data_IF_479370926637
#
_entry.id   IF_479370926637
#
_cell.length_a   1.000
_cell.length_b   1.000
_cell.length_c   1.000
_cell.angle_alpha   90.00
_cell.angle_beta   90.00
_cell.angle_gamma   90.00
#
_symmetry.space_group_name_H-M   'P 1'
#
loop_
_entity.id
_entity.type
_entity.pdbx_description
1 polymer ?
#
# COMPACT_ATOMS: atom_id res chain seq x y z
N UNK A 1 -16.81 0.15 -11.67
CA UNK A 1 -16.05 0.07 -11.02
C UNK A 1 -15.04 0.05 -11.70
N UNK A 2 -13.90 0.19 -11.88
CA UNK A 2 -12.38 -0.55 -12.36
C UNK A 2 -12.86 -2.07 -12.09
N UNK A 3 -12.48 -2.93 -13.01
CA UNK A 3 -12.24 -4.35 -13.15
C UNK A 3 -10.46 -4.21 -11.96
N UNK A 4 -10.41 -5.62 -11.09
CA UNK A 4 -8.95 -5.59 -10.73
C UNK A 4 -8.44 -6.34 -11.61
N UNK A 5 -7.15 -6.32 -11.49
CA UNK A 5 -5.94 -6.52 -12.64
C UNK A 5 -5.49 -7.85 -11.91
N UNK A 6 -4.93 -8.15 -10.95
CA UNK A 6 -4.34 -9.13 -9.95
C UNK A 6 -5.16 -10.09 -9.61
N UNK A 7 -4.90 -11.14 -10.36
CA UNK A 7 -6.03 -12.61 -9.39
C UNK A 7 -5.44 -13.74 -8.70
N UNK A 8 -5.94 -14.23 -7.93
CA UNK A 8 -5.36 -15.34 -6.95
C UNK A 8 -4.13 -15.98 -7.56
N UNK A 9 -4.31 -16.61 -8.99
CA UNK A 9 -3.80 -17.24 -9.85
C UNK A 9 -2.14 -16.76 -10.18
N UNK A 10 -2.63 -15.00 -10.32
CA UNK A 10 -1.15 -14.24 -10.67
C UNK A 10 0.11 -14.25 -9.98
N UNK A 11 0.05 -14.78 -8.33
CA UNK A 11 0.76 -14.52 -7.33
C UNK A 11 1.53 -15.89 -6.61
N UNK A 12 3.04 -15.88 -6.88
CA UNK A 12 3.36 -17.20 -6.32
C UNK A 12 3.67 -17.56 -4.64
N UNK A 13 3.27 -18.05 -3.97
CA UNK A 13 3.72 -18.13 -2.63
C UNK A 13 4.52 -17.64 -1.84
N UNK A 14 4.44 -16.79 -0.69
CA UNK A 14 5.08 -15.77 -0.10
C UNK A 14 5.39 -14.51 -0.76
N UNK A 15 4.65 -14.41 -2.06
CA UNK A 15 4.95 -12.83 -2.97
C UNK A 15 4.45 -11.62 -1.84
N UNK A 16 4.73 -10.22 -1.90
CA UNK A 16 4.52 -9.54 -1.17
C UNK A 16 4.28 -7.84 -2.62
N UNK A 17 2.80 -7.50 -2.12
CA UNK A 17 2.20 -6.96 -3.32
C UNK A 17 2.00 -5.42 -2.52
N UNK A 18 3.12 -4.55 -2.89
CA UNK A 18 2.18 -2.89 -2.94
C UNK A 18 1.52 -2.26 -3.84
N UNK A 19 -0.23 -2.28 -3.29
CA UNK A 19 -0.65 -1.60 -4.46
C UNK A 19 -1.18 -0.39 -3.93
N UNK A 20 -1.31 0.76 -4.84
CA UNK A 20 -0.41 2.06 -4.65
C UNK A 20 -1.68 2.71 -5.36
N UNK A 21 -2.93 1.98 -5.86
CA UNK A 21 -3.59 2.40 -7.19
C UNK A 21 -5.32 2.59 -6.13
N UNK A 22 -5.90 3.43 -6.44
CA UNK A 22 -6.86 3.84 -6.73
C UNK A 22 -7.95 4.16 -7.30
N UNK A 23 -8.96 3.26 -7.96
CA UNK A 23 -9.94 1.49 -7.29
C UNK A 23 -8.58 0.78 -7.07
N UNK A 24 -8.54 -0.45 -6.31
CA UNK A 24 -7.38 -1.23 -6.04
C UNK A 24 -6.87 -1.62 -7.30
N UNK A 25 -5.88 -2.14 -8.00
CA UNK A 25 -5.41 -3.42 -9.05
C UNK A 25 -5.87 -4.62 -8.39
N UNK A 26 -5.58 -4.98 -6.94
CA UNK A 26 -5.77 -6.34 -6.19
C UNK A 26 -7.30 -6.88 -5.93
N UNK A 27 -7.26 -7.63 -6.69
CA UNK A 27 -8.66 -8.45 -6.46
C UNK A 27 -8.66 -8.78 -5.21
N UNK A 28 -9.84 -8.54 -4.29
CA UNK A 28 -10.55 -9.14 -2.89
C UNK A 28 -10.01 -10.48 -2.44
N UNK A 29 -10.44 -10.97 -3.66
CA UNK A 29 -10.12 -12.73 -3.78
C UNK A 29 -8.94 -13.54 -3.22
N UNK A 30 -7.91 -12.40 -3.54
CA UNK A 30 -6.54 -12.41 -3.18
C UNK A 30 -6.57 -12.51 -1.49
N UNK A 31 -6.65 -11.72 -1.23
CA UNK A 31 -6.64 -11.59 0.57
C UNK A 31 -7.55 -12.83 1.28
N UNK A 32 -8.91 -13.18 0.22
CA UNK A 32 -9.44 -14.11 1.00
C UNK A 32 -9.26 -15.49 0.51
N UNK A 33 -8.58 -15.84 -0.32
CA UNK A 33 -8.04 -17.42 -0.88
C UNK A 33 -6.43 -17.78 -0.45
N UNK A 34 -5.60 -16.49 -0.35
CA UNK A 34 -4.00 -16.86 -0.43
C UNK A 34 -3.57 -15.77 0.81
N UNK A 35 -3.69 -16.98 1.60
CA UNK A 35 -3.29 -16.41 2.92
C UNK A 35 -1.92 -16.74 3.22
N UNK A 36 -1.31 -17.27 2.27
CA UNK A 36 0.95 -17.20 2.01
C UNK A 36 1.14 -16.24 0.92
N UNK A 37 -0.09 -15.04 1.24
CA UNK A 37 0.40 -13.74 0.34
C UNK A 37 0.54 -12.33 1.39
N UNK A 38 1.09 -11.62 1.11
CA UNK A 38 1.12 -10.50 1.68
C UNK A 38 0.80 -9.41 0.81
N UNK A 39 -0.51 -8.49 1.09
CA UNK A 39 -0.67 -7.20 0.03
C UNK A 39 -0.88 -6.11 1.30
N UNK A 40 0.26 -5.14 0.63
CA UNK A 40 0.40 -3.76 1.34
C UNK A 40 -0.05 -2.43 0.56
N UNK A 41 -1.22 -1.95 1.03
CA UNK A 41 -1.44 -0.56 0.73
C UNK A 41 -0.61 0.37 0.59
N UNK A 42 0.12 0.97 -0.26
CA UNK A 42 0.75 2.29 -0.20
C UNK A 42 0.06 3.50 0.15
N UNK A 43 1.03 4.64 -0.23
CA UNK A 43 0.23 6.06 0.16
C UNK A 43 -0.05 6.60 1.42
N UNK A 44 0.26 5.68 2.07
CA UNK A 44 -0.96 6.78 3.66
C UNK A 44 -0.21 7.54 4.31
N UNK A 45 -0.26 8.63 4.98
CA UNK A 45 0.06 9.67 5.42
C UNK A 45 -0.42 9.87 6.60
N UNK A 46 0.41 10.22 7.77
CA UNK A 46 -0.20 10.90 9.01
C UNK A 46 0.39 12.24 9.15
N UNK A 47 -0.68 13.11 9.21
CA UNK A 47 -0.48 14.39 9.26
C UNK A 47 -0.55 15.36 10.45
N UNK A 48 -0.03 15.96 10.58
CA UNK A 48 1.00 16.61 11.76
C UNK A 48 0.00 17.88 12.76
N UNK A 49 -0.80 17.91 13.57
CA UNK A 49 -1.10 18.51 14.78
C UNK A 49 -3.18 17.54 14.76
N UNK A 50 -3.73 18.58 15.38
CA UNK A 50 -5.20 18.01 15.40
C UNK A 50 -6.28 17.97 14.48
N UNK A 51 -5.83 17.49 13.20
CA UNK A 51 -6.64 17.91 11.93
C UNK A 51 -7.51 17.00 11.81
N UNK A 52 -9.06 17.85 11.37
CA UNK A 52 -9.98 16.94 11.01
C UNK A 52 -10.90 17.58 9.57
N UNK A 53 -10.53 16.33 8.91
CA UNK A 53 -10.86 16.88 7.71
C UNK A 53 -12.39 16.52 7.39
N UNK A 54 -13.33 16.66 8.36
CA UNK A 54 -14.75 16.15 8.41
C UNK A 54 -14.98 15.10 6.76
N UNK A 55 -14.40 14.50 6.74
CA UNK A 55 -14.63 13.30 5.81
C UNK A 55 -13.94 12.15 6.48
N UNK A 56 -14.10 10.95 5.84
CA UNK A 56 -13.86 9.86 5.91
C UNK A 56 -13.19 9.08 5.03
N UNK A 57 -12.06 9.00 4.60
CA UNK A 57 -11.60 8.39 3.18
C UNK A 57 -11.36 6.74 3.39
N UNK A 58 -11.40 5.87 4.54
CA UNK A 58 -11.31 4.60 5.16
C UNK A 58 -9.80 4.87 5.43
N UNK A 59 -9.58 5.70 6.37
CA UNK A 59 -8.51 6.22 7.24
C UNK A 59 -8.96 6.21 8.49
N UNK A 60 -7.91 5.78 9.43
CA UNK A 60 -8.02 6.50 10.69
C UNK A 60 -8.18 8.24 11.10
N UNK A 61 -8.60 8.86 12.25
CA UNK A 61 -8.30 10.10 12.26
C UNK A 61 -6.72 10.63 11.66
N UNK A 62 -6.63 12.00 11.54
CA UNK A 62 -5.38 12.48 11.00
C UNK A 62 -4.65 11.54 9.88
N UNK A 63 -5.21 10.77 9.04
CA UNK A 63 -4.44 10.25 8.10
C UNK A 63 -4.91 10.63 6.79
N UNK A 64 -3.97 10.75 5.86
CA UNK A 64 -4.57 10.78 4.34
C UNK A 64 -3.70 10.29 3.51
N UNK A 65 -4.02 10.20 2.22
CA UNK A 65 -3.26 10.26 1.04
C UNK A 65 -2.03 10.63 0.87
N UNK A 66 -1.01 10.10 0.29
CA UNK A 66 0.58 11.03 0.29
C UNK A 66 -0.31 12.21 -0.88
N UNK A 67 -0.79 11.63 -1.72
CA UNK A 67 -0.76 13.03 -2.89
C UNK A 67 -1.83 14.10 -2.17
N UNK A 68 -2.45 13.84 -1.13
CA UNK A 68 -3.10 15.12 -0.85
C UNK A 68 -1.82 15.74 0.57
N UNK A 69 -1.50 14.85 0.76
CA UNK A 69 -0.16 15.28 2.14
C UNK A 69 0.94 16.26 1.00
N UNK A 70 1.17 15.42 0.17
CA UNK A 70 2.25 16.97 -1.24
C UNK A 70 1.26 17.93 -1.12
N UNK A 71 0.32 18.18 -1.47
CA UNK A 71 -0.46 19.78 -1.80
C UNK A 71 -0.33 20.25 -0.23
N UNK A 72 -0.69 19.97 1.10
CA UNK A 72 -0.15 20.20 2.08
C UNK A 72 0.87 21.09 2.09
N UNK A 73 1.99 20.19 2.36
CA UNK A 73 3.56 20.09 2.16
C UNK A 73 3.69 21.54 1.82
N UNK A 74 3.29 21.57 0.20
CA UNK A 74 3.76 22.36 -1.06
C UNK A 74 2.95 23.83 -0.16
N UNK A 75 1.88 23.79 0.11
CA UNK A 75 1.56 25.29 1.05
C UNK A 75 1.92 25.68 1.95
N UNK A 76 2.33 24.66 2.81
CA UNK A 76 3.22 24.97 4.15
C UNK A 76 4.64 25.64 3.54
N UNK A 77 5.29 25.27 2.78
CA UNK A 77 6.35 25.90 1.84
C UNK A 77 5.86 27.54 1.34
N UNK A 78 4.80 27.56 0.93
CA UNK A 78 4.48 28.71 0.45
C UNK A 78 4.67 28.39 -1.59
N UNK A 79 4.91 27.56 -1.39
CA UNK A 79 5.03 26.74 -3.36
C UNK A 79 3.25 26.76 -3.71
N UNK A 80 3.33 27.41 -4.88
CA UNK A 80 1.91 27.19 -5.63
C UNK A 80 2.49 26.47 -7.38
N UNK A 81 2.94 25.23 -7.37
CA UNK A 81 3.05 24.96 -8.82
C UNK A 81 2.58 23.45 -9.00
N UNK A 82 2.87 22.90 -10.06
CA UNK A 82 2.61 21.78 -10.62
C UNK A 82 3.76 20.29 -10.28
N UNK A 83 4.08 20.46 -8.92
CA UNK A 83 5.15 19.82 -8.37
C UNK A 83 5.33 18.36 -9.30
N UNK A 84 4.50 17.66 -8.95
CA UNK A 84 4.04 16.09 -9.81
C UNK A 84 3.34 16.01 -10.72
N UNK A 85 3.48 16.29 -11.97
CA UNK A 85 2.62 16.35 -13.24
C UNK A 85 3.44 15.38 -14.37
N UNK A 86 2.71 14.94 -14.34
CA UNK A 86 2.99 13.64 -15.63
C UNK A 86 3.34 12.17 -15.24
N UNK A 87 4.44 11.93 -15.76
CA UNK A 87 5.37 10.64 -15.89
C UNK A 87 6.61 10.74 -15.36
N UNK A 88 6.99 11.97 -15.74
CA UNK A 88 8.89 12.34 -15.52
C UNK A 88 8.49 13.01 -14.00
N UNK A 89 8.44 12.18 -13.05
CA UNK A 89 8.98 12.64 -11.89
C UNK A 89 10.42 11.78 -11.23
N UNK A 90 11.08 12.85 -10.73
CA UNK A 90 12.71 12.18 -11.18
C UNK A 90 12.67 12.29 -9.40
N UNK A 91 13.90 11.40 -8.68
CA UNK A 91 14.01 10.61 -7.70
C UNK A 91 14.57 12.32 -6.75
N UNK A 92 15.15 12.84 -7.06
CA UNK A 92 15.33 14.73 -6.75
C UNK A 92 14.54 15.22 -5.99
N UNK A 93 12.82 15.04 -6.88
CA UNK A 93 11.49 15.51 -6.21
C UNK A 93 11.30 14.31 -5.12
N UNK A 94 11.42 13.21 -5.44
CA UNK A 94 10.52 12.46 -4.34
C UNK A 94 11.78 13.38 -3.13
N UNK A 95 13.20 12.73 -3.12
CA UNK A 95 13.73 13.21 -1.45
C UNK A 95 13.52 14.49 -0.95
N UNK A 96 13.47 15.58 -1.99
CA UNK A 96 12.68 16.74 -1.67
C UNK A 96 11.64 16.78 -0.91
N UNK A 97 10.84 16.45 -1.99
CA UNK A 97 9.52 16.13 -0.85
C UNK A 97 9.64 15.44 0.36
N UNK A 98 9.75 14.27 0.84
CA UNK A 98 10.38 13.23 1.48
C UNK A 98 10.60 14.56 3.18
N UNK A 99 11.72 15.02 2.38
CA UNK A 99 12.80 15.97 3.57
C UNK A 99 11.38 17.20 3.71
N UNK A 100 10.45 17.76 2.99
CA UNK A 100 9.48 18.91 3.27
C UNK A 100 8.62 18.15 4.32
N UNK A 101 7.93 16.81 4.04
CA UNK A 101 7.36 15.76 4.70
C UNK A 101 7.50 15.73 6.64
N UNK A 102 8.84 15.61 6.25
CA UNK A 102 10.03 15.44 7.62
C UNK A 102 9.78 16.77 8.26
N UNK A 103 10.14 17.67 8.06
CA UNK A 103 10.37 19.37 8.51
C UNK A 103 8.97 20.36 8.78
N UNK A 104 8.12 19.48 8.41
CA UNK A 104 6.60 19.93 8.75
C UNK A 104 5.82 19.00 9.59
N UNK A 105 6.73 17.67 9.97
CA UNK A 105 6.21 16.61 10.95
C UNK A 105 4.90 15.40 10.30
N UNK A 106 4.89 15.58 9.15
CA UNK A 106 4.21 14.15 8.42
C UNK A 106 5.39 13.14 8.36
N UNK A 107 4.55 12.14 8.81
CA UNK A 107 4.82 11.05 8.84
C UNK A 107 4.45 10.04 7.90
N UNK A 108 5.14 8.46 7.40
CA UNK A 108 4.28 7.73 6.98
C UNK A 108 3.53 6.72 7.58
N UNK A 109 2.14 6.59 7.31
CA UNK A 109 1.56 5.77 8.26
C UNK A 109 1.63 4.42 7.91
N UNK A 110 1.40 3.45 9.43
CA UNK A 110 1.80 2.53 9.56
C UNK A 110 1.05 1.25 8.31
N UNK A 111 1.80 0.08 7.90
CA UNK A 111 1.21 -0.66 6.39
C UNK A 111 -0.41 -0.58 7.01
N UNK A 112 -0.77 -0.91 5.67
CA UNK A 112 -2.61 -1.44 5.70
C UNK A 112 -2.69 -2.26 4.65
N UNK A 113 -3.57 -2.88 4.91
CA UNK A 113 -3.91 -4.06 3.90
C UNK A 113 -5.41 -4.04 3.83
N UNK A 114 -6.48 -3.73 2.80
CA UNK A 114 -7.53 -3.77 2.70
C UNK A 114 -8.70 -2.95 3.81
N UNK A 115 -8.01 -1.76 4.49
CA UNK A 115 -8.07 -0.41 5.18
C UNK A 115 -7.96 -1.33 6.90
N UNK A 116 -7.24 -2.62 6.67
CA UNK A 116 -6.58 -2.93 8.12
C UNK A 116 -5.66 -2.72 8.45
N UNK A 117 -5.39 -2.83 9.76
CA UNK A 117 -3.32 -2.35 9.85
C UNK A 117 -2.99 -3.92 9.82
N UNK A 118 -1.53 -3.80 8.96
CA UNK A 118 -0.71 -4.77 8.74
C UNK A 118 0.13 -4.84 10.18
N UNK A 119 -0.40 -5.46 10.63
CA UNK A 119 0.78 -6.42 12.36
C UNK A 119 1.80 -7.39 12.03
N UNK A 120 2.53 -7.11 12.90
CA UNK A 120 3.64 -8.13 12.62
C UNK A 120 2.91 -9.72 13.01
N UNK A 121 2.41 -9.78 13.69
CA UNK A 121 1.86 -11.41 14.15
C UNK A 121 1.00 -11.86 12.31
N UNK A 122 0.63 -10.72 11.55
CA UNK A 122 -0.15 -11.15 10.22
C UNK A 122 1.69 -11.10 9.48
N UNK A 123 2.34 -10.45 9.50
CA UNK A 123 3.13 -10.57 8.21
C UNK A 123 4.02 -11.96 8.99
N UNK A 124 3.95 -12.06 9.94
CA UNK A 124 4.72 -13.82 10.75
C UNK A 124 2.98 -14.66 10.20
N UNK A 125 2.07 -14.81 10.08
CA UNK A 125 1.25 -15.70 10.02
C UNK A 125 1.42 -16.00 8.39
N UNK A 126 1.74 -15.02 7.70
CA UNK A 126 1.97 -14.65 5.89
C UNK A 126 3.02 -15.94 5.68
N UNK A 127 4.15 -15.55 6.71
CA UNK A 127 5.34 -15.92 6.15
C UNK A 127 5.44 -17.67 6.60
N UNK A 128 4.44 -18.03 7.50
CA UNK A 128 4.33 -19.48 7.67
C UNK A 128 3.38 -20.32 6.61
N UNK A 129 2.42 -19.65 6.38
CA UNK A 129 1.49 -20.17 5.60
C UNK A 129 2.26 -20.03 3.71
N UNK A 130 3.42 -19.54 4.07
CA UNK A 130 3.80 -19.30 2.49
C UNK A 130 4.59 -20.53 2.73
N UNK A 131 5.70 -20.58 3.88
CA UNK A 131 6.53 -21.56 4.07
C UNK A 131 6.22 -23.13 3.89
N UNK A 132 5.14 -23.31 4.31
CA UNK A 132 4.35 -24.48 3.78
C UNK A 132 3.64 -24.57 2.91
N UNK A 133 3.25 -23.91 2.26
CA UNK A 133 2.88 -23.85 0.38
C UNK A 133 4.55 -24.35 -0.59
N UNK A 134 5.38 -24.01 0.08
CA UNK A 134 6.94 -24.22 -0.51
C UNK A 134 6.93 -25.51 -0.72
N UNK A 135 7.11 -26.07 0.94
CA UNK A 135 7.68 -27.37 1.51
C UNK A 135 6.49 -28.25 0.76
N UNK A 136 5.14 -28.10 0.61
CA UNK A 136 4.27 -29.31 -0.34
C UNK A 136 4.52 -28.83 -1.54
N UNK A 137 5.55 -29.62 -2.33
CA UNK A 137 5.44 -29.93 -3.81
C UNK A 137 4.43 -30.37 -4.29
N UNK A 138 4.03 -30.00 -5.13
CA UNK A 138 2.19 -30.51 -5.74
C UNK A 138 2.91 -32.30 -6.68
N UNK A 139 2.30 -33.04 -5.57
CA UNK A 139 2.31 -34.02 -6.05
C UNK A 139 1.26 -35.03 -6.83
N UNK A 140 0.67 -33.92 -7.59
CA UNK A 140 -1.09 -34.66 -8.40
C UNK A 140 -0.01 -33.99 -9.72
N UNK A 141 0.21 -34.55 -10.72
CA UNK A 141 0.51 -34.37 -11.87
C UNK A 141 1.30 -35.89 -12.78
N UNK A 142 0.62 -37.37 -12.62
CA UNK A 142 1.45 -38.35 -13.03
C UNK A 142 0.35 -39.39 -12.80
N UNK A 143 -0.81 -38.96 -13.38
CA UNK A 143 -1.50 -40.81 -13.98
C UNK A 143 -1.33 -40.79 -15.09
N UNK A 144 -0.46 -41.86 -15.83
CA UNK A 144 -0.48 -42.17 -16.87
C UNK A 144 -2.00 -43.05 -17.18
N UNK A 145 -3.21 -42.54 -18.23
CA UNK A 145 -3.95 -43.52 -19.27
C UNK A 145 -3.25 -43.26 -21.08
#
# INVERSE_FOLDING_TARGET
AAEALIEPGDLKPGAVVCDVARPRDVSAAVVKDRKDVLIIEGGVVEVPGDVNFNFNFGFPPRTSYACMAETMILCLEGRFENYSLGRDISLAQVDEISRLARKHGFKLAGMRSFERAVTPEHIASVREAARRKTLTPNIAAGTVK
#
